data_IF_301432138343
#
_entry.id   IF_301432138343
#
_cell.length_a   1.000
_cell.length_b   1.000
_cell.length_c   1.000
_cell.angle_alpha   90.00
_cell.angle_beta   90.00
_cell.angle_gamma   90.00
#
_symmetry.space_group_name_H-M   'P 1'
#
loop_
_entity.id
_entity.type
_entity.pdbx_description
1 polymer ?
#
# COMPACT_ATOMS: atom_id res chain seq x y z
N UNK A 1 -33.27 66.34 15.11
CA UNK A 1 -32.63 65.61 13.85
C UNK A 1 -32.23 64.48 14.79
N UNK A 2 -31.94 63.01 14.28
CA UNK A 2 -30.90 61.96 14.52
C UNK A 2 -30.75 61.86 13.32
N UNK A 3 -29.05 61.57 13.61
CA UNK A 3 -28.48 60.98 12.04
C UNK A 3 -28.42 59.52 12.04
N UNK A 4 -28.74 58.05 11.47
CA UNK A 4 -28.47 56.90 11.05
C UNK A 4 -26.85 56.96 11.03
N UNK A 5 -26.48 55.93 11.93
CA UNK A 5 -24.79 55.66 10.92
C UNK A 5 -25.13 54.98 10.95
N UNK A 6 -25.00 54.71 9.24
CA UNK A 6 -25.15 52.72 8.66
C UNK A 6 -23.44 52.48 8.38
N UNK A 7 -23.42 51.42 9.19
CA UNK A 7 -22.31 50.17 9.44
C UNK A 7 -22.46 49.61 8.07
N UNK A 8 -21.64 50.07 6.82
CA UNK A 8 -21.17 49.04 5.77
C UNK A 8 -20.36 48.17 5.93
N UNK A 9 -20.96 46.66 6.23
CA UNK A 9 -20.66 45.76 6.27
C UNK A 9 -19.94 44.93 5.13
N UNK A 10 -18.18 45.24 4.76
CA UNK A 10 -17.75 45.06 3.32
C UNK A 10 -17.34 43.74 3.79
N UNK A 11 -18.27 42.67 3.38
CA UNK A 11 -17.69 41.13 3.31
C UNK A 11 -16.85 41.01 2.25
N UNK A 12 -15.38 40.68 3.15
CA UNK A 12 -14.20 40.36 2.25
C UNK A 12 -14.50 38.82 1.84
N UNK A 13 -14.70 38.61 0.46
CA UNK A 13 -13.99 37.47 -0.21
C UNK A 13 -12.85 37.12 -0.14
N UNK A 14 -12.46 36.24 0.77
CA UNK A 14 -11.39 35.77 1.14
C UNK A 14 -11.06 34.57 -0.09
N UNK A 15 -10.83 34.95 -2.00
CA UNK A 15 -10.44 34.06 -2.61
C UNK A 15 -9.48 33.23 -2.13
N UNK A 16 -10.01 31.83 -2.10
CA UNK A 16 -9.02 30.64 -1.55
C UNK A 16 -8.59 30.15 -2.91
N UNK A 17 -7.31 30.70 -3.29
CA UNK A 17 -6.57 30.35 -4.56
C UNK A 17 -6.20 28.85 -3.94
N UNK A 18 -7.10 27.87 -4.25
CA UNK A 18 -6.35 25.97 -4.16
C UNK A 18 -5.41 25.72 -5.29
N UNK A 19 -4.48 25.82 -4.67
CA UNK A 19 -2.60 25.99 -5.13
C UNK A 19 -3.07 24.35 -6.37
N UNK A 20 -3.24 24.68 -7.09
CA UNK A 20 -2.69 23.40 -8.19
C UNK A 20 -1.37 22.86 -7.35
N UNK A 21 -1.45 22.01 -6.62
CA UNK A 21 0.40 21.28 -6.41
C UNK A 21 0.98 20.85 -7.42
N UNK A 22 2.84 21.70 -6.73
CA UNK A 22 3.46 21.44 -8.18
C UNK A 22 4.19 19.69 -8.23
N UNK A 23 5.00 19.67 -9.05
CA UNK A 23 5.48 18.47 -9.04
C UNK A 23 6.71 18.40 -8.58
N UNK A 24 7.13 16.93 -7.94
CA UNK A 24 7.73 16.51 -7.45
C UNK A 24 9.16 15.45 -7.86
N UNK A 25 9.88 14.63 -7.87
CA UNK A 25 10.83 13.69 -8.29
C UNK A 25 12.18 14.28 -9.25
N UNK A 26 12.24 15.68 -9.58
CA UNK A 26 12.68 16.86 -9.94
C UNK A 26 13.31 17.85 -9.23
N UNK A 27 12.27 18.23 -8.80
CA UNK A 27 12.30 19.41 -7.83
C UNK A 27 11.56 18.73 -6.35
N UNK A 28 11.97 19.36 -5.11
CA UNK A 28 10.84 19.46 -4.10
C UNK A 28 9.59 19.99 -3.96
N UNK A 29 8.82 19.53 -3.43
CA UNK A 29 7.42 20.70 -3.25
C UNK A 29 7.89 21.38 -2.03
N UNK A 30 6.98 22.41 -2.34
CA UNK A 30 6.68 23.34 -1.15
C UNK A 30 5.89 23.26 -0.26
N UNK A 31 6.16 24.49 0.64
CA UNK A 31 5.66 24.23 2.24
C UNK A 31 4.13 24.70 2.10
N UNK A 32 3.21 24.75 1.18
CA UNK A 32 1.73 24.80 0.98
C UNK A 32 1.35 23.46 0.45
N UNK A 33 2.25 23.03 -0.28
CA UNK A 33 1.60 20.94 -0.56
C UNK A 33 3.09 20.01 -0.69
N UNK A 34 3.53 20.12 0.76
CA UNK A 34 4.62 19.88 1.06
C UNK A 34 4.76 17.81 0.83
N UNK A 35 3.56 17.48 0.70
CA UNK A 35 3.66 16.18 0.17
C UNK A 35 4.05 15.37 -1.13
N UNK A 36 5.00 14.68 -1.38
CA UNK A 36 5.12 14.22 -2.56
C UNK A 36 4.69 12.93 -3.05
N UNK A 37 3.71 12.51 -3.43
CA UNK A 37 3.79 10.99 -4.33
C UNK A 37 3.31 10.98 -5.87
N UNK A 38 3.03 10.06 -6.50
CA UNK A 38 3.52 9.84 -7.96
C UNK A 38 3.72 10.75 -8.61
N UNK A 39 4.82 11.54 -8.76
CA UNK A 39 5.64 12.75 -9.14
C UNK A 39 4.58 14.14 -8.63
N UNK A 40 3.69 14.19 -7.69
CA UNK A 40 2.94 15.39 -7.28
C UNK A 40 2.68 15.64 -6.02
N UNK A 41 2.76 16.88 -5.70
CA UNK A 41 2.67 17.55 -4.55
C UNK A 41 1.62 18.04 -4.64
N UNK A 42 0.78 17.55 -2.65
CA UNK A 42 -0.70 17.91 -2.24
C UNK A 42 -0.08 17.75 -0.63
N UNK A 43 -1.21 17.94 0.06
CA UNK A 43 -1.93 18.18 1.07
C UNK A 43 -2.74 17.10 1.85
N UNK A 44 -3.21 16.35 1.03
CA UNK A 44 -4.40 15.28 1.04
C UNK A 44 -3.57 14.14 1.62
N UNK A 45 -4.85 13.15 2.07
CA UNK A 45 -4.20 11.98 2.98
C UNK A 45 -3.59 11.17 2.14
N UNK A 46 -4.11 10.30 1.02
CA UNK A 46 -3.29 10.01 -0.38
C UNK A 46 -1.50 10.34 -0.64
N UNK A 47 -1.18 11.95 -0.59
CA UNK A 47 0.13 11.79 -0.78
C UNK A 47 0.56 12.19 0.26
N UNK A 48 -0.07 12.31 1.62
CA UNK A 48 0.95 12.44 2.93
C UNK A 48 1.33 10.79 3.38
N UNK A 49 0.23 10.17 3.35
CA UNK A 49 0.19 8.65 3.81
C UNK A 49 1.73 8.02 3.80
N UNK A 50 1.81 7.68 4.76
CA UNK A 50 3.24 6.45 5.33
C UNK A 50 3.76 5.71 4.30
N UNK A 51 4.64 5.73 3.29
CA UNK A 51 5.14 4.04 2.32
C UNK A 51 4.36 4.59 1.12
N UNK A 52 3.30 5.85 0.77
CA UNK A 52 2.90 6.31 -0.21
C UNK A 52 3.64 7.54 -0.80
N UNK A 53 3.60 8.42 0.24
CA UNK A 53 4.97 9.59 0.35
C UNK A 53 6.06 9.16 0.00
N UNK A 54 6.91 9.87 -0.93
CA UNK A 54 7.98 10.42 -1.01
C UNK A 54 9.45 11.01 0.25
N UNK A 55 9.51 11.09 0.70
CA UNK A 55 10.59 11.85 1.57
C UNK A 55 11.48 13.07 1.45
N UNK A 56 11.95 12.30 0.49
CA UNK A 56 13.23 12.45 -0.49
C UNK A 56 13.07 13.89 -1.46
N UNK A 57 11.96 13.47 -2.26
CA UNK A 57 10.96 14.39 -3.19
C UNK A 57 9.86 15.37 -2.57
N UNK A 58 9.72 15.48 -1.46
CA UNK A 58 8.96 16.16 -0.35
C UNK A 58 9.41 17.31 0.11
N UNK A 59 8.72 18.25 0.61
CA UNK A 59 9.69 20.05 0.95
C UNK A 59 10.53 19.73 2.01
N UNK A 60 10.11 18.79 2.97
CA UNK A 60 11.07 18.65 4.07
C UNK A 60 10.91 16.70 3.99
N UNK A 61 11.92 16.42 4.60
CA UNK A 61 12.03 14.82 5.20
C UNK A 61 10.69 14.61 5.76
N UNK A 62 10.47 15.04 6.89
CA UNK A 62 9.18 15.05 7.51
C UNK A 62 7.83 15.69 7.41
N UNK A 63 7.70 16.14 6.10
CA UNK A 63 6.77 15.96 5.49
C UNK A 63 5.52 14.75 5.24
N UNK A 64 5.99 13.61 5.46
CA UNK A 64 5.12 13.02 5.22
C UNK A 64 4.87 12.18 6.28
N UNK A 65 3.77 11.80 6.30
CA UNK A 65 3.25 10.83 7.66
C UNK A 65 4.04 9.63 8.20
N UNK A 66 4.70 9.32 9.06
CA UNK A 66 4.80 7.87 9.58
C UNK A 66 4.17 6.91 9.00
N UNK A 67 5.13 5.93 8.85
CA UNK A 67 4.20 4.76 8.29
C UNK A 67 3.57 3.89 9.39
N UNK A 68 1.92 3.80 9.44
CA UNK A 68 1.55 2.99 10.20
C UNK A 68 1.98 1.43 9.97
N UNK A 69 2.90 0.83 10.86
CA UNK A 69 3.18 -0.29 10.57
C UNK A 69 1.63 -1.41 11.19
N UNK A 70 2.00 -2.99 11.23
CA UNK A 70 0.59 -3.92 11.36
C UNK A 70 0.59 -3.76 12.97
N UNK A 71 -0.94 -4.18 12.83
CA UNK A 71 -1.50 -4.79 14.25
C UNK A 71 -2.48 -5.35 13.86
N UNK A 72 -2.77 -6.75 14.67
CA UNK A 72 -3.87 -7.46 14.26
C UNK A 72 -5.14 -7.02 14.74
N UNK A 73 -6.16 -7.11 13.66
CA UNK A 73 -7.09 -6.51 12.74
C UNK A 73 -8.33 -7.92 12.75
N UNK A 74 -9.49 -7.58 13.82
CA UNK A 74 -10.76 -8.67 13.44
C UNK A 74 -11.84 -7.68 12.88
N UNK A 75 -11.73 -6.79 12.19
CA UNK A 75 -12.69 -6.12 11.39
C UNK A 75 -13.93 -6.45 10.43
N UNK A 76 -14.94 -5.76 10.82
CA UNK A 76 -16.02 -6.10 10.07
C UNK A 76 -16.30 -5.10 8.96
N UNK A 77 -17.50 -5.16 8.09
CA UNK A 77 -17.07 -3.88 7.58
C UNK A 77 -18.65 -3.34 8.21
N UNK A 78 -18.94 -3.49 9.08
CA UNK A 78 -20.38 -3.63 10.09
C UNK A 78 -19.62 -2.13 11.06
N UNK A 79 -18.51 -2.56 11.47
CA UNK A 79 -17.70 -1.50 12.59
C UNK A 79 -17.64 -0.39 11.92
N UNK A 80 -17.97 0.67 13.09
CA UNK A 80 -17.52 2.22 12.98
C UNK A 80 -16.67 3.21 12.35
N UNK A 81 -15.12 1.92 12.44
CA UNK A 81 -14.39 2.45 12.00
C UNK A 81 -13.57 2.37 11.14
N UNK A 82 -14.70 0.80 10.54
CA UNK A 82 -14.13 0.01 9.24
C UNK A 82 -13.48 0.86 7.88
N UNK A 83 -14.24 1.57 7.71
CA UNK A 83 -14.30 2.39 6.47
C UNK A 83 -14.18 4.20 6.38
N UNK A 84 -13.29 4.87 5.81
CA UNK A 84 -13.91 6.47 5.30
C UNK A 84 -13.58 6.59 3.74
N UNK A 85 -14.22 7.55 3.55
CA UNK A 85 -13.31 8.06 2.12
C UNK A 85 -11.90 9.00 2.64
N UNK A 86 -11.06 8.97 1.63
CA UNK A 86 -9.97 9.73 1.75
C UNK A 86 -9.95 10.99 2.13
N UNK A 87 -10.77 11.91 1.82
CA UNK A 87 -11.12 13.13 2.33
C UNK A 87 -11.42 12.97 3.70
N UNK A 88 -11.96 12.72 4.09
CA UNK A 88 -12.38 12.50 5.81
C UNK A 88 -11.50 11.58 6.14
N UNK A 89 -10.82 10.99 6.18
CA UNK A 89 -9.04 10.81 6.95
C UNK A 89 -8.29 11.35 7.11
N UNK A 90 -7.97 11.64 8.63
CA UNK A 90 -6.81 12.75 8.83
C UNK A 90 -5.69 12.30 9.38
N UNK A 91 -5.32 10.80 9.15
CA UNK A 91 -4.11 10.24 9.39
C UNK A 91 -3.94 9.19 10.66
N UNK A 92 -5.27 9.28 11.22
CA UNK A 92 -5.12 8.44 12.20
C UNK A 92 -5.56 6.53 12.04
N UNK A 93 -4.65 5.78 12.04
CA UNK A 93 -5.52 4.75 11.37
C UNK A 93 -5.97 3.58 13.01
N UNK A 94 -6.30 4.21 13.85
CA UNK A 94 -6.83 3.76 14.96
C UNK A 94 -8.63 3.81 14.87
N UNK A 95 -8.96 5.76 14.06
CA UNK A 95 -9.96 5.47 13.69
C UNK A 95 -10.73 5.79 12.38
N UNK A 96 -10.00 4.38 11.76
CA UNK A 96 -10.19 4.64 9.92
C UNK A 96 -9.44 3.29 9.64
N UNK A 97 -9.66 2.02 9.39
CA UNK A 97 -9.11 0.68 8.96
C UNK A 97 -8.68 0.83 7.39
N UNK A 98 -10.04 1.27 6.48
CA UNK A 98 -10.02 1.64 5.39
C UNK A 98 -10.01 2.63 4.81
N UNK A 99 -9.46 3.32 3.51
CA UNK A 99 -9.95 4.41 2.59
C UNK A 99 -10.37 4.27 1.25
N UNK A 100 -11.58 4.35 0.77
CA UNK A 100 -11.24 5.21 -0.69
C UNK A 100 -10.71 6.18 -1.26
N UNK A 101 -9.81 5.75 -2.05
CA UNK A 101 -8.49 6.55 -2.43
C UNK A 101 -9.13 7.14 -3.22
N UNK A 102 -10.24 7.68 -3.92
CA UNK A 102 -10.04 8.87 -5.14
C UNK A 102 -12.05 8.68 -5.18
N UNK A 103 -11.89 10.03 -5.91
CA UNK A 103 -13.66 10.63 -5.99
C UNK A 103 -14.04 10.58 -7.99
N UNK A 104 -14.91 10.08 -8.78
CA UNK A 104 -16.28 10.28 -7.41
C UNK A 104 -16.02 8.43 -6.90
N UNK A 105 -16.47 8.25 -5.34
CA UNK A 105 -16.02 6.92 -4.62
C UNK A 105 -17.06 6.14 -4.71
N UNK A 106 -16.59 5.29 -5.69
CA UNK A 106 -17.84 4.24 -6.08
C UNK A 106 -17.95 3.46 -4.66
N UNK A 107 -17.22 3.31 -3.53
CA UNK A 107 -17.42 2.61 -2.15
C UNK A 107 -18.27 3.05 -1.06
N UNK A 108 -18.56 1.53 -0.25
CA UNK A 108 -19.69 2.38 0.89
C UNK A 108 -19.89 1.14 1.34
N UNK A 109 -19.94 1.51 2.79
CA UNK A 109 -20.97 0.61 3.65
C UNK A 109 -22.40 0.37 3.59
N UNK A 110 -22.86 -0.60 2.70
CA UNK A 110 -24.28 -1.04 2.93
C UNK A 110 -24.44 -2.27 3.56
N UNK A 111 -25.77 -2.45 4.32
CA UNK A 111 -26.27 -3.66 4.71
C UNK A 111 -24.75 -4.36 5.89
N UNK A 112 -23.94 -3.79 6.59
CA UNK A 112 -22.71 -4.01 7.30
C UNK A 112 -21.66 -4.61 6.28
N UNK A 113 -21.76 -4.13 5.31
CA UNK A 113 -20.80 -4.71 4.39
C UNK A 113 -20.00 -4.04 3.67
N UNK A 114 -18.86 -3.23 3.07
CA UNK A 114 -18.08 -2.86 2.27
C UNK A 114 -18.74 -3.21 0.62
N UNK A 115 -19.47 -2.42 0.20
CA UNK A 115 -19.62 -2.41 -1.07
C UNK A 115 -19.08 -1.45 -2.01
N UNK A 116 -18.24 -2.11 -2.86
CA UNK A 116 -17.60 -1.41 -4.16
C UNK A 116 -18.25 -1.67 -5.43
N UNK A 117 -18.06 -0.48 -5.80
CA UNK A 117 -19.05 -0.82 -7.19
C UNK A 117 -18.03 -0.69 -8.75
N UNK A 118 -18.05 -1.23 -9.72
CA UNK A 118 -17.66 -0.78 -10.75
C UNK A 118 -18.98 -0.27 -11.46
N UNK A 119 -19.32 0.82 -12.36
CA UNK A 119 -19.91 1.80 -12.64
C UNK A 119 -19.70 2.69 -14.69
N UNK A 120 -20.35 2.33 -15.51
CA UNK A 120 -20.14 3.63 -16.51
C UNK A 120 -20.85 5.14 -16.23
N UNK A 121 -20.37 5.96 -16.26
CA UNK A 121 -20.75 7.46 -16.02
C UNK A 121 -19.61 8.16 -17.14
N UNK A 122 -20.76 9.06 -18.11
CA UNK A 122 -20.74 9.82 -18.74
C UNK A 122 -19.29 9.36 -20.30
N UNK A 123 -19.79 7.73 -20.45
CA UNK A 123 -18.13 7.36 -21.17
C UNK A 123 -17.57 6.44 -20.59
N UNK A 124 -17.29 7.27 -19.29
CA UNK A 124 -16.22 6.61 -18.57
C UNK A 124 -16.38 5.02 -17.46
N UNK A 125 -15.71 4.40 -17.58
CA UNK A 125 -16.01 3.17 -16.64
C UNK A 125 -14.99 3.76 -15.82
N UNK A 126 -15.77 3.63 -14.69
CA UNK A 126 -15.07 4.11 -12.97
C UNK A 126 -15.31 3.14 -11.73
N UNK A 127 -14.06 2.12 -11.21
CA UNK A 127 -14.09 1.68 -10.01
C UNK A 127 -14.30 2.14 -8.81
N UNK A 128 -14.11 1.67 -7.67
CA UNK A 128 -12.64 2.40 -6.82
C UNK A 128 -11.84 1.54 -6.26
N UNK A 129 -10.60 2.05 -5.52
CA UNK A 129 -9.80 0.87 -4.99
C UNK A 129 -9.90 1.74 -3.31
N UNK A 130 -9.94 0.70 -2.42
CA UNK A 130 -9.62 0.89 -0.96
C UNK A 130 -8.69 0.16 -0.38
N UNK A 131 -7.44 0.92 0.28
CA UNK A 131 -6.80 0.66 1.03
C UNK A 131 -6.81 0.48 2.46
N UNK A 132 -6.01 -0.44 2.90
CA UNK A 132 -5.99 -0.37 4.58
C UNK A 132 -5.03 0.94 4.64
N UNK A 133 -5.09 1.42 6.12
CA UNK A 133 -4.93 2.29 6.64
C UNK A 133 -3.65 2.24 7.20
N UNK A 134 -2.85 0.96 7.46
CA UNK A 134 -1.59 0.22 7.80
C UNK A 134 -1.05 -0.78 6.79
N UNK A 135 0.15 -0.79 6.88
CA UNK A 135 1.30 -1.74 6.21
C UNK A 135 1.62 -2.84 6.90
N UNK A 136 1.55 -3.80 6.25
CA UNK A 136 1.95 -5.31 6.69
C UNK A 136 3.64 -5.57 5.85
N UNK A 137 4.04 -6.46 6.79
CA UNK A 137 5.56 -7.12 6.18
C UNK A 137 5.03 -8.22 6.65
N UNK A 138 4.79 -9.36 6.19
CA UNK A 138 4.03 -10.80 6.68
C UNK A 138 3.25 -11.15 7.57
N UNK A 139 2.36 -12.60 7.42
CA UNK A 139 1.52 -12.64 8.40
C UNK A 139 0.35 -13.68 7.68
N UNK A 140 -0.72 -13.78 8.23
CA UNK A 140 -2.17 -14.43 7.77
C UNK A 140 -3.09 -13.27 7.56
N UNK A 141 -3.65 -13.19 6.28
CA UNK A 141 -4.66 -12.41 5.84
C UNK A 141 -5.88 -13.29 4.98
N UNK A 142 -7.09 -13.10 5.93
CA UNK A 142 -8.20 -13.85 5.52
C UNK A 142 -9.47 -12.93 5.49
N UNK A 143 -9.87 -13.11 4.64
CA UNK A 143 -11.10 -12.33 3.86
C UNK A 143 -11.94 -12.36 3.20
N UNK A 144 -13.24 -12.40 3.97
CA UNK A 144 -14.76 -12.67 3.57
C UNK A 144 -15.55 -12.18 2.60
N UNK A 145 -15.68 -12.43 1.78
CA UNK A 145 -15.98 -11.73 0.48
C UNK A 145 -17.03 -12.23 -0.61
N UNK A 146 -17.58 -11.58 -1.35
CA UNK A 146 -18.53 -12.11 -3.24
C UNK A 146 -17.39 -11.32 -3.75
N UNK A 147 -16.94 -11.70 -4.95
CA UNK A 147 -16.59 -11.00 -6.29
C UNK A 147 -17.67 -10.06 -6.84
N UNK A 148 -17.70 -9.20 -7.63
CA UNK A 148 -18.52 -8.31 -7.88
C UNK A 148 -18.35 -8.90 -9.70
N UNK A 149 -17.27 -9.86 -10.21
CA UNK A 149 -17.21 -10.19 -11.22
C UNK A 149 -18.28 -10.85 -12.44
N UNK A 150 -19.24 -10.53 -12.08
CA UNK A 150 -20.67 -11.52 -12.98
C UNK A 150 -20.58 -11.17 -14.42
N UNK A 151 -19.61 -10.84 -15.21
CA UNK A 151 -19.20 -10.59 -16.80
C UNK A 151 -17.61 -10.33 -17.18
N UNK A 152 -17.51 -10.81 -18.37
CA UNK A 152 -16.40 -10.63 -19.01
C UNK A 152 -15.62 -9.43 -18.75
N UNK A 153 -14.94 -9.04 -18.73
CA UNK A 153 -14.15 -7.57 -18.37
C UNK A 153 -14.44 -6.51 -16.94
N UNK A 154 -15.30 -7.02 -16.27
CA UNK A 154 -15.61 -7.20 -14.85
C UNK A 154 -14.59 -7.51 -13.76
N UNK A 155 -13.38 -6.98 -13.22
CA UNK A 155 -12.50 -7.49 -12.33
C UNK A 155 -12.59 -6.92 -11.21
N UNK A 156 -12.75 -8.03 -10.03
CA UNK A 156 -12.53 -7.87 -8.88
C UNK A 156 -11.24 -8.57 -8.28
N UNK A 157 -10.45 -7.37 -6.88
CA UNK A 157 -9.45 -7.83 -6.71
C UNK A 157 -9.22 -7.92 -5.23
N UNK A 158 -8.06 -8.23 -4.43
CA UNK A 158 -7.61 -8.15 -3.17
C UNK A 158 -6.12 -8.23 -3.37
N UNK A 159 -5.13 -7.36 -3.20
CA UNK A 159 -3.96 -7.35 -3.75
C UNK A 159 -3.17 -6.36 -2.43
N UNK A 160 -2.05 -7.16 -1.82
CA UNK A 160 -1.06 -6.92 -0.91
C UNK A 160 0.09 -6.60 -1.78
N UNK A 161 0.36 -5.10 -1.61
CA UNK A 161 1.23 -4.10 -2.79
C UNK A 161 2.08 -3.54 -2.38
N UNK A 162 3.03 -3.52 -2.32
CA UNK A 162 4.11 -2.13 -2.22
C UNK A 162 4.12 -0.94 -3.15
N UNK A 163 3.21 -0.25 -4.00
CA UNK A 163 3.29 0.92 -4.94
C UNK A 163 4.89 1.27 -5.13
N UNK A 164 5.66 1.88 -4.02
CA UNK A 164 7.59 2.49 -4.43
C UNK A 164 8.10 1.16 -5.38
N UNK A 165 7.84 0.16 -5.14
CA UNK A 165 8.92 -1.14 -5.12
C UNK A 165 8.21 -1.90 -6.45
N UNK A 166 7.06 -2.52 -6.23
CA UNK A 166 6.73 -3.22 -7.05
C UNK A 166 6.30 -4.50 -6.81
N UNK A 167 6.63 -4.73 -5.05
CA UNK A 167 6.18 -6.62 -4.95
C UNK A 167 4.60 -6.82 -4.58
N UNK A 168 4.39 -7.50 -5.53
CA UNK A 168 2.32 -7.51 -5.33
C UNK A 168 2.25 -9.22 -4.89
N UNK A 169 1.29 -9.38 -4.31
CA UNK A 169 0.39 -10.63 -3.99
C UNK A 169 -0.58 -10.38 -3.64
N UNK A 170 -1.48 -11.64 -4.99
CA UNK A 170 -2.64 -10.94 -5.26
C UNK A 170 -3.79 -11.97 -5.31
N UNK A 171 -4.99 -11.81 -5.60
CA UNK A 171 -6.48 -12.70 -5.73
C UNK A 171 -7.00 -11.67 -6.91
N UNK A 172 -7.36 -12.29 -8.27
CA UNK A 172 -8.17 -11.85 -9.30
C UNK A 172 -9.17 -12.65 -9.53
N UNK A 173 -10.54 -11.84 -9.98
CA UNK A 173 -11.28 -12.60 -9.98
C UNK A 173 -12.13 -12.22 -11.15
N UNK A 174 -12.00 -13.37 -12.08
CA UNK A 174 -12.33 -12.85 -13.82
C UNK A 174 -13.58 -13.34 -14.10
N UNK A 175 -14.59 -11.90 -15.04
CA UNK A 175 -15.93 -12.75 -14.54
C UNK A 175 -16.28 -13.58 -16.20
N UNK A 176 -15.02 -14.02 -16.53
CA UNK A 176 -15.51 -15.13 -17.36
C UNK A 176 -15.82 -16.30 -16.76
N UNK A 177 -15.33 -16.50 -15.15
CA UNK A 177 -15.58 -17.48 -15.06
C UNK A 177 -15.73 -17.25 -13.40
N UNK A 178 -16.45 -17.71 -13.09
CA UNK A 178 -17.34 -16.88 -11.63
C UNK A 178 -16.56 -18.24 -10.72
N UNK A 179 -16.39 -19.30 -10.96
CA UNK A 179 -16.00 -20.38 -10.49
C UNK A 179 -15.17 -20.81 -9.60
N UNK A 180 -14.06 -19.82 -10.02
CA UNK A 180 -12.66 -19.61 -8.84
C UNK A 180 -12.28 -18.56 -9.05
N UNK A 181 -11.30 -18.37 -8.56
CA UNK A 181 -10.04 -16.85 -8.65
C UNK A 181 -9.01 -17.56 -8.74
N UNK A 182 -8.04 -16.29 -9.36
CA UNK A 182 -6.63 -16.71 -9.83
C UNK A 182 -5.85 -16.31 -8.41
N UNK A 183 -4.84 -16.46 -8.38
CA UNK A 183 -3.36 -15.93 -7.74
C UNK A 183 -2.67 -15.79 -8.83
N UNK A 184 -1.88 -14.60 -8.57
CA UNK A 184 -0.52 -14.33 -9.24
C UNK A 184 0.34 -13.54 -8.05
N UNK A 185 1.59 -13.37 -8.44
CA UNK A 185 2.90 -12.47 -7.58
C UNK A 185 3.98 -11.86 -8.44
N UNK A 186 4.25 -10.39 -8.30
CA UNK A 186 4.97 -10.02 -8.72
C UNK A 186 6.36 -9.16 -8.02
N UNK A 187 7.73 -9.56 -8.45
CA UNK A 187 8.42 -8.79 -7.90
C UNK A 187 9.10 -7.75 -8.14
N UNK A 188 9.13 -6.84 -7.64
CA UNK A 188 9.98 -5.39 -7.99
C UNK A 188 9.32 -4.75 -9.59
N UNK A 189 8.25 -4.88 -9.46
CA UNK A 189 7.23 -4.39 -10.72
C UNK A 189 7.41 -5.50 -11.87
N UNK A 190 8.55 -6.62 -11.61
CA UNK A 190 8.50 -7.86 -12.83
C UNK A 190 7.23 -8.09 -13.34
N UNK A 191 6.32 -8.05 -14.32
CA UNK A 191 5.05 -8.45 -14.56
C UNK A 191 5.44 -10.13 -15.50
N UNK A 192 5.11 -10.52 -15.16
CA UNK A 192 5.30 -12.25 -15.23
C UNK A 192 3.34 -12.94 -15.48
N UNK A 193 2.58 -12.84 -16.49
CA UNK A 193 1.46 -12.99 -16.30
C UNK A 193 1.57 -14.76 -17.33
N UNK A 194 2.60 -15.58 -16.94
CA UNK A 194 2.78 -17.01 -17.17
C UNK A 194 2.58 -17.72 -15.67
N UNK A 195 3.17 -16.37 -14.61
CA UNK A 195 2.54 -17.32 -13.06
C UNK A 195 0.90 -17.64 -12.52
N UNK A 196 -0.28 -16.95 -13.46
CA UNK A 196 -1.47 -16.95 -12.72
C UNK A 196 -2.04 -18.24 -12.42
N UNK A 197 -2.23 -18.91 -11.62
CA UNK A 197 -2.57 -20.02 -11.14
C UNK A 197 -3.92 -19.57 -10.62
N UNK A 198 -4.64 -20.75 -11.42
CA UNK A 198 -6.34 -20.63 -10.68
C UNK A 198 -6.65 -21.67 -9.35
N UNK A 199 -7.84 -20.95 -8.85
CA UNK A 199 -8.04 -22.48 -7.90
C UNK A 199 -8.58 -23.68 -8.07
N UNK A 200 -8.75 -24.08 -7.06
CA UNK A 200 -10.01 -25.60 -7.22
C UNK A 200 -11.59 -24.84 -7.42
N UNK A 201 -12.11 -25.30 -8.36
CA UNK A 201 -13.61 -25.16 -8.91
C UNK A 201 -14.33 -24.88 -7.26
N UNK A 202 -15.18 -23.59 -7.13
CA UNK A 202 -15.92 -23.31 -5.61
C UNK A 202 -17.62 -23.29 -6.31
N UNK A 203 -18.27 -22.60 -5.66
CA UNK A 203 -19.65 -22.52 -5.95
C UNK A 203 -19.62 -21.02 -6.48
N UNK A 204 -20.59 -20.30 -7.56
CA UNK A 204 -20.71 -19.37 -7.98
C UNK A 204 -20.06 -17.74 -7.00
N UNK A 205 -18.91 -16.93 -6.75
CA UNK A 205 -17.86 -16.34 -6.04
C UNK A 205 -18.64 -14.93 -6.13
N UNK A 206 -19.56 -14.91 -7.12
CA UNK A 206 -20.26 -13.66 -7.22
C UNK A 206 -21.60 -13.88 -6.26
N UNK A 207 -22.58 -15.23 -5.83
CA UNK A 207 -23.63 -15.18 -5.43
C UNK A 207 -23.16 -15.64 -3.57
N UNK A 208 -21.81 -16.57 -3.44
CA UNK A 208 -21.53 -17.08 -2.07
C UNK A 208 -20.49 -16.66 -1.81
N UNK A 209 -20.70 -16.36 -0.22
CA UNK A 209 -19.32 -15.45 0.64
C UNK A 209 -18.30 -17.07 0.62
N UNK A 210 -17.20 -16.63 -0.16
CA UNK A 210 -16.02 -17.33 0.30
C UNK A 210 -14.82 -16.68 1.19
N UNK A 211 -14.05 -17.66 1.97
CA UNK A 211 -12.69 -16.91 2.80
C UNK A 211 -11.49 -17.65 2.13
N UNK A 212 -11.33 -16.19 1.70
CA UNK A 212 -9.99 -16.01 0.51
C UNK A 212 -8.31 -15.90 1.54
N UNK A 213 -7.34 -16.33 1.77
CA UNK A 213 -6.46 -16.20 2.79
C UNK A 213 -5.20 -16.40 1.85
N UNK A 214 -4.36 -15.04 2.13
CA UNK A 214 -2.53 -15.49 1.92
C UNK A 214 -2.14 -15.79 3.43
N UNK A 215 -1.31 -16.46 3.80
CA UNK A 215 -0.64 -16.73 4.39
C UNK A 215 0.93 -16.12 3.74
N UNK A 216 1.49 -15.21 4.43
CA UNK A 216 2.87 -15.02 3.94
C UNK A 216 4.21 -14.71 4.91
N UNK A 217 5.14 -15.19 4.60
CA UNK A 217 6.17 -15.22 5.73
C UNK A 217 7.84 -15.29 4.87
N UNK A 218 8.64 -15.09 5.07
CA UNK A 218 10.05 -14.70 4.70
C UNK A 218 10.88 -15.81 3.80
N UNK A 219 9.57 -17.23 4.00
CA UNK A 219 10.24 -18.45 3.09
C UNK A 219 9.00 -18.72 2.29
N UNK A 220 7.80 -17.87 2.09
CA UNK A 220 6.87 -18.93 1.40
C UNK A 220 5.70 -17.94 1.82
N UNK A 221 4.90 -17.84 0.46
CA UNK A 221 3.37 -17.93 0.18
C UNK A 221 2.67 -18.69 0.18
N UNK A 222 1.40 -18.85 0.47
CA UNK A 222 0.39 -19.90 0.73
C UNK A 222 -1.14 -18.92 0.20
N UNK A 223 -1.90 -19.15 -0.63
CA UNK A 223 -2.51 -19.03 -1.09
C UNK A 223 -4.06 -20.22 -1.13
N UNK A 224 -5.11 -19.77 -0.15
CA UNK A 224 -6.02 -21.04 0.33
C UNK A 224 -7.40 -20.42 -0.22
N UNK A 225 -8.73 -20.68 -0.62
CA UNK A 225 -10.04 -20.25 -0.17
C UNK A 225 -10.82 -21.53 0.53
N UNK A 226 -11.81 -21.20 1.45
CA UNK A 226 -12.15 -21.52 2.89
C UNK A 226 -11.73 -22.37 3.30
N UNK A 227 -10.65 -22.49 3.68
CA UNK A 227 -9.27 -23.37 4.17
C UNK A 227 -8.41 -24.29 3.30
N UNK A 228 -9.04 -23.87 2.39
CA UNK A 228 -8.31 -25.72 1.20
C UNK A 228 -7.28 -24.37 0.35
N UNK A 229 -5.80 -24.75 0.68
CA UNK A 229 -4.62 -24.38 0.07
C UNK A 229 -4.63 -25.06 -1.13
N UNK A 230 -4.72 -23.87 -2.04
CA UNK A 230 -4.55 -24.41 -3.85
C UNK A 230 -3.24 -24.01 -4.25
N UNK A 231 -2.04 -23.13 -3.72
CA UNK A 231 -1.06 -22.74 -4.20
C UNK A 231 0.36 -22.77 -3.07
N UNK A 232 1.34 -23.09 -3.06
CA UNK A 232 2.23 -22.38 -2.62
C UNK A 232 3.22 -22.16 -3.30
N UNK A 233 4.20 -20.60 -2.87
CA UNK A 233 5.29 -20.54 -3.38
C UNK A 233 6.03 -19.91 -2.95
N UNK A 234 7.29 -20.86 -2.77
CA UNK A 234 8.52 -20.74 -1.53
C UNK A 234 9.26 -19.79 -2.20
N UNK A 235 10.15 -19.42 -1.80
CA UNK A 235 11.30 -18.49 -1.79
C UNK A 235 12.35 -18.81 -2.53
N UNK A 236 12.44 -20.00 -2.00
CA UNK A 236 13.94 -21.16 -2.75
C UNK A 236 13.24 -21.12 -4.32
N UNK A 237 12.22 -21.41 -4.27
CA UNK A 237 11.30 -21.40 -6.04
C UNK A 237 11.94 -20.19 -7.22
N UNK A 238 12.11 -19.21 -6.39
CA UNK A 238 11.91 -17.94 -7.29
C UNK A 238 13.50 -17.63 -7.00
N UNK A 239 14.32 -18.26 -7.29
CA UNK A 239 16.03 -18.01 -7.65
C UNK A 239 16.17 -17.81 -8.71
N UNK A 240 16.56 -16.61 -9.60
CA UNK A 240 16.81 -16.11 -10.90
C UNK A 240 18.47 -16.32 -10.85
N UNK A 241 18.92 -17.49 -11.38
CA UNK A 241 20.56 -17.52 -11.86
C UNK A 241 21.30 -16.55 -12.61
N UNK A 242 19.99 -15.32 -13.32
CA UNK A 242 20.80 -14.40 -14.18
C UNK A 242 20.71 -13.53 -13.13
N UNK A 243 19.76 -13.14 -12.27
CA UNK A 243 20.11 -11.98 -11.72
C UNK A 243 20.61 -11.77 -9.79
N UNK A 244 20.41 -13.02 -10.04
CA UNK A 244 21.58 -13.61 -8.45
C UNK A 244 20.53 -13.27 -7.40
N UNK A 245 19.46 -13.04 -7.27
CA UNK A 245 18.77 -12.88 -6.37
C UNK A 245 17.52 -13.70 -6.39
N UNK A 246 16.53 -13.76 -5.54
CA UNK A 246 15.48 -14.76 -4.76
C UNK A 246 14.37 -13.21 -5.48
N UNK A 247 13.38 -14.03 -6.43
CA UNK A 247 12.08 -12.89 -7.08
C UNK A 247 10.62 -12.71 -6.26
N UNK A 248 11.08 -12.97 -5.02
CA UNK A 248 9.86 -13.36 -4.26
C UNK A 248 9.48 -11.77 -3.10
N UNK A 249 8.73 -11.33 -2.93
CA UNK A 249 7.81 -10.31 -2.69
C UNK A 249 7.96 -10.40 -1.21
N UNK A 250 8.61 -9.70 -0.58
CA UNK A 250 9.94 -9.32 0.35
C UNK A 250 9.69 -8.25 1.65
N UNK A 251 9.26 -7.05 0.50
CA UNK A 251 9.07 -5.43 1.43
C UNK A 251 7.94 -5.40 1.74
N UNK A 252 7.86 -4.16 2.82
CA UNK A 252 6.47 -4.02 3.49
C UNK A 252 5.36 -3.48 2.71
N UNK A 253 4.21 -4.20 2.42
CA UNK A 253 3.04 -3.94 1.47
C UNK A 253 1.48 -3.62 1.96
N UNK A 254 1.05 -2.75 1.40
CA UNK A 254 -0.24 -2.67 1.15
C UNK A 254 -1.35 -3.53 1.16
N UNK A 255 -2.42 -4.02 1.79
CA UNK A 255 -3.75 -4.49 1.18
C UNK A 255 -4.71 -3.68 0.22
N UNK A 256 -4.93 -3.94 -0.31
CA UNK A 256 -5.77 -3.04 -1.00
C UNK A 256 -7.55 -4.04 -1.66
N UNK A 257 -8.35 -3.62 -1.56
CA UNK A 257 -9.44 -4.25 -2.22
C UNK A 257 -9.97 -3.66 -3.68
N UNK A 258 -10.19 -4.00 -5.06
CA UNK A 258 -10.61 -2.67 -5.97
C UNK A 258 -11.63 -3.99 -6.74
N UNK A 259 -12.57 -3.18 -7.31
CA UNK A 259 -13.56 -3.60 -8.80
C UNK A 259 -13.03 -2.47 -9.47
N UNK A 260 -12.53 -2.92 -11.42
CA UNK A 260 -12.20 -2.44 -12.11
C UNK A 260 -12.76 -2.80 -13.47
N UNK A 261 -12.59 -2.34 -14.54
CA UNK A 261 -12.66 -2.90 -16.16
C UNK A 261 -11.29 -2.95 -16.66
N UNK A 262 -11.09 -4.11 -17.27
CA UNK A 262 -10.25 -4.67 -18.02
C UNK A 262 -9.82 -3.69 -19.86
N UNK A 263 -10.94 -3.35 -20.06
CA UNK A 263 -11.15 -2.54 -21.25
C UNK A 263 -10.93 -1.26 -21.28
N UNK A 264 -10.02 -0.20 -19.63
CA UNK A 264 -10.08 1.12 -19.91
C UNK A 264 -8.36 0.94 -19.70
N UNK A 265 -7.73 1.22 -21.16
CA UNK A 265 -6.64 1.43 -21.56
C UNK A 265 -5.53 0.31 -21.19
N UNK A 266 -6.21 -0.88 -21.16
CA UNK A 266 -5.43 -2.14 -20.96
C UNK A 266 -5.04 -2.69 -22.55
N UNK A 267 -4.30 -3.55 -22.76
CA UNK A 267 -3.59 -4.08 -23.62
C UNK A 267 -4.41 -5.38 -24.19
N UNK A 268 -4.59 -5.59 -25.04
CA UNK A 268 -5.36 -6.37 -26.00
C UNK A 268 -5.33 -8.32 -24.90
N UNK A 269 -3.95 -8.40 -24.59
CA UNK A 269 -3.99 -9.31 -23.78
C UNK A 269 -4.94 -8.93 -22.17
N UNK A 270 -5.18 -8.68 -21.57
CA UNK A 270 -5.52 -8.09 -20.44
C UNK A 270 -7.20 -8.36 -21.11
N UNK A 271 -8.06 -7.80 -21.94
CA UNK A 271 -8.81 -7.49 -22.59
C UNK A 271 -9.12 -9.30 -22.50
N UNK A 272 -8.45 -9.71 -23.53
CA UNK A 272 -8.49 -11.29 -23.74
C UNK A 272 -8.41 -12.26 -22.40
N UNK A 273 -7.42 -12.19 -21.36
CA UNK A 273 -7.24 -12.68 -20.22
C UNK A 273 -8.75 -12.30 -19.32
N UNK A 274 -9.39 -11.10 -19.48
CA UNK A 274 -10.46 -10.66 -19.00
C UNK A 274 -12.12 -11.65 -19.54
N UNK A 275 -11.73 -11.68 -20.79
CA UNK A 275 -13.00 -12.59 -21.60
C UNK A 275 -13.59 -11.74 -22.66
N UNK A 276 -13.03 -10.16 -22.53
CA UNK A 276 -13.41 -9.78 -23.61
C UNK A 276 -13.98 -8.11 -22.87
N UNK A 277 -14.68 -7.30 -23.49
CA UNK A 277 -15.13 -5.94 -22.96
C UNK A 277 -16.72 -5.96 -21.59
N UNK A 278 -16.86 -5.10 -20.69
CA UNK A 278 -17.59 -4.97 -20.07
C UNK A 278 -19.07 -4.62 -20.57
N UNK A 279 -20.03 -5.80 -20.29
CA UNK A 279 -21.15 -5.46 -21.00
C UNK A 279 -21.93 -4.87 -19.78
N UNK A 280 -22.18 -3.17 -20.15
CA UNK A 280 -22.48 -2.23 -19.22
C UNK A 280 -24.06 -2.21 -19.57
N UNK A 281 -24.83 -3.32 -20.01
CA UNK A 281 -26.21 -3.36 -20.03
C UNK A 281 -26.74 -3.88 -18.51
N UNK A 282 -25.62 -4.96 -18.08
CA UNK A 282 -26.01 -5.66 -16.84
C UNK A 282 -25.31 -4.68 -15.52
N UNK A 283 -24.44 -3.81 -15.62
CA UNK A 283 -23.79 -3.11 -14.59
C UNK A 283 -24.54 -2.41 -13.62
N UNK A 284 -24.91 -1.72 -12.03
CA UNK A 284 -23.23 -1.98 -12.11
C UNK A 284 -22.64 -3.14 -11.79
N UNK A 285 -21.92 -3.42 -11.71
CA UNK A 285 -21.13 -4.59 -10.92
C UNK A 285 -20.54 -4.53 -9.78
N UNK A 286 -20.29 -5.16 -8.51
CA UNK A 286 -20.49 -4.81 -6.99
C UNK A 286 -20.02 -6.35 -6.48
N UNK A 287 -18.70 -5.49 -5.82
CA UNK A 287 -17.93 -6.40 -4.78
C UNK A 287 -18.62 -6.17 -2.98
N UNK A 288 -18.77 -7.26 -2.64
CA UNK A 288 -19.02 -7.35 -1.15
C UNK A 288 -18.13 -7.69 -0.16
N UNK A 289 -17.50 -7.08 0.31
CA UNK A 289 -16.20 -7.31 1.66
C UNK A 289 -17.37 -7.50 2.89
N UNK A 290 -17.29 -8.01 3.68
CA UNK A 290 -18.11 -8.61 5.04
C UNK A 290 -16.81 -8.12 6.44
N UNK A 291 -16.03 -8.96 6.02
CA UNK A 291 -14.51 -9.00 7.33
C UNK A 291 -13.35 -9.30 6.30
N UNK A 292 -12.44 -8.58 7.25
CA UNK A 292 -11.18 -8.98 7.19
C UNK A 292 -10.29 -9.22 8.66
N UNK A 293 -9.72 -10.40 8.77
CA UNK A 293 -8.97 -10.76 10.18
C UNK A 293 -7.38 -10.61 9.03
N UNK A 294 -6.85 -10.15 9.78
CA UNK A 294 -5.29 -10.20 9.65
C UNK A 294 -4.45 -10.49 11.23
N UNK A 295 -3.39 -11.11 10.99
CA UNK A 295 -2.88 -11.46 11.90
C UNK A 295 -1.09 -11.13 11.42
N UNK A 296 -0.79 -10.04 12.30
CA UNK A 296 0.52 -9.56 11.61
C UNK A 296 2.11 -10.40 12.49
N UNK A 297 2.86 -11.19 11.89
CA UNK A 297 4.50 -11.76 12.03
C UNK A 297 5.07 -10.26 12.21
N UNK A 298 5.11 -9.52 12.18
CA UNK A 298 5.54 -8.18 12.64
C UNK A 298 4.74 -7.38 13.23
N UNK A 299 4.75 -6.39 14.51
CA UNK A 299 3.70 -5.97 15.57
C UNK A 299 4.52 -4.52 15.38
N UNK A 300 3.68 -3.39 14.87
CA UNK A 300 4.28 -2.47 15.16
C UNK A 300 3.53 -1.54 15.88
N UNK A 301 3.34 -0.80 17.10
CA UNK A 301 2.26 -0.35 18.03
C UNK A 301 2.75 1.33 18.23
N UNK A 302 2.80 1.77 16.58
CA UNK A 302 2.96 2.80 16.43
C UNK A 302 1.52 3.54 16.33
N UNK A 303 0.78 4.01 17.17
CA UNK A 303 -0.21 5.16 17.46
C UNK A 303 0.19 6.74 17.61
N UNK A 304 0.69 7.12 16.75
CA UNK A 304 1.11 8.52 16.83
C UNK A 304 1.45 9.00 15.10
N UNK A 305 0.00 9.62 14.69
CA UNK A 305 0.30 10.58 13.37
C UNK A 305 0.12 11.64 13.65
N UNK A 306 0.15 12.48 12.55
CA UNK A 306 -0.21 14.27 13.40
C UNK A 306 -0.28 15.33 12.25
N UNK A 307 -1.59 15.48 12.21
CA UNK A 307 -1.70 17.52 11.51
C UNK A 307 -1.78 17.70 13.11
N UNK A 308 -2.24 19.00 12.76
CA UNK A 308 -1.38 20.01 11.60
C UNK A 308 -0.30 21.01 11.73
N UNK A 309 0.52 21.98 11.38
CA UNK A 309 -0.08 22.92 10.89
C UNK A 309 -0.17 23.22 9.45
N UNK A 310 -1.41 24.28 8.68
CA UNK A 310 -1.05 24.96 7.42
C UNK A 310 -0.31 25.99 8.24
N UNK A 311 1.02 26.84 7.53
CA UNK A 311 1.40 28.14 7.75
C UNK A 311 0.47 29.06 7.87
N UNK A 312 -0.49 29.47 8.58
CA UNK A 312 -0.87 30.57 8.62
C UNK A 312 -0.08 32.49 9.14
N UNK A 313 1.39 31.93 9.07
CA UNK A 313 2.07 33.12 9.34
C UNK A 313 2.85 33.42 8.79
N UNK A 314 2.17 34.18 7.61
CA UNK A 314 2.61 35.32 6.67
C UNK A 314 1.93 36.65 7.48
N UNK A 315 2.25 37.05 8.99
CA UNK A 315 1.51 38.34 9.33
C UNK A 315 3.30 38.21 10.42
N UNK A 316 3.59 39.42 10.09
CA UNK A 316 4.58 40.01 11.37
C UNK A 316 6.10 40.20 11.15
N UNK A 317 6.55 40.66 9.67
CA UNK A 317 7.86 40.95 9.23
C UNK A 317 8.20 42.32 9.05
N UNK A 318 6.75 43.08 8.76
CA UNK A 318 6.99 44.51 8.14
C UNK A 318 6.95 45.70 8.54
N UNK A 319 7.06 45.44 10.25
CA UNK A 319 6.77 46.70 11.06
C UNK A 319 8.57 46.90 11.97
N UNK A 320 9.48 47.03 11.01
CA UNK A 320 10.73 47.78 11.64
C UNK A 320 11.19 48.16 10.89
N UNK A 321 11.36 49.76 10.48
CA UNK A 321 11.34 50.68 9.74
C UNK A 321 11.44 52.32 10.10
N UNK A 322 11.32 52.28 11.50
CA UNK A 322 11.29 53.39 11.53
C UNK A 322 11.94 53.27 13.22
N UNK A 323 13.06 54.24 14.34
CA UNK A 323 13.51 55.03 13.67
C UNK A 323 15.46 55.18 13.80
N UNK A 324 15.69 56.12 13.09
CA UNK A 324 17.15 56.38 13.55
C UNK A 324 17.05 57.70 14.44
N UNK A 325 18.06 57.69 15.86
CA UNK A 325 18.77 58.68 15.51
C UNK A 325 19.43 58.69 17.26
N UNK A 326 20.84 59.43 17.18
CA UNK A 326 21.26 59.88 18.76
C UNK A 326 22.12 59.31 19.31
N UNK A 327 23.30 58.69 18.86
CA UNK A 327 24.68 59.32 20.10
C UNK A 327 24.96 59.10 20.93
N UNK A 328 26.71 59.16 20.95
CA UNK A 328 27.27 58.94 22.15
C UNK A 328 27.59 58.07 23.43
N UNK A 329 29.01 57.59 23.40
CA UNK A 329 29.67 57.28 24.79
C UNK A 329 29.08 57.26 25.91
N UNK A 330 29.82 56.11 26.85
CA UNK A 330 31.07 56.82 27.78
C UNK A 330 31.82 55.05 27.86
N UNK A 331 33.13 55.31 27.84
CA UNK A 331 33.98 54.16 28.81
C UNK A 331 33.57 53.57 29.98
N UNK A 332 33.76 52.51 30.53
CA UNK A 332 34.36 51.99 31.49
C UNK A 332 34.92 50.55 31.40
N UNK A 333 35.90 50.13 31.46
CA UNK A 333 36.49 48.70 32.10
C UNK A 333 35.82 48.64 33.57
N UNK A 334 35.85 47.72 33.60
CA UNK A 334 36.72 47.58 35.50
C UNK A 334 36.27 45.68 35.49
N UNK A 335 37.94 45.28 35.97
CA UNK A 335 38.14 43.56 36.11
C UNK A 335 38.45 43.64 37.33
N UNK A 336 37.87 42.91 38.35
CA UNK A 336 38.04 42.25 40.18
C UNK A 336 37.86 40.47 40.20
N UNK A 337 39.58 40.19 39.89
CA UNK A 337 39.50 38.74 40.66
C UNK A 337 39.20 38.56 42.11
N UNK A 338 38.49 37.32 41.79
CA UNK A 338 38.55 36.41 43.36
C UNK A 338 37.93 35.59 43.23
N UNK A 339 37.87 34.47 43.19
CA UNK A 339 38.45 33.16 44.25
C UNK A 339 37.24 32.02 44.76
N UNK A 340 37.48 31.06 45.54
CA UNK A 340 38.60 29.94 45.45
C UNK A 340 37.65 28.69 45.87
N UNK A 341 37.84 27.77 45.65
CA UNK A 341 38.07 26.37 46.57
C UNK A 341 36.37 25.69 47.33
N UNK A 342 36.67 24.51 47.29
CA UNK A 342 35.76 23.67 48.13
C UNK A 342 34.08 23.56 48.09
N UNK A 343 33.92 22.35 48.31
CA UNK A 343 34.26 20.88 48.03
C UNK A 343 33.58 19.70 47.99
N UNK A 344 33.88 18.45 47.96
CA UNK A 344 33.82 17.16 48.26
C UNK A 344 32.29 16.73 47.86
N UNK A 345 32.18 15.82 46.75
CA UNK A 345 31.78 14.25 46.89
C UNK A 345 30.57 13.75 47.46
N UNK A 346 29.87 12.53 46.42
CA UNK A 346 30.20 11.29 46.80
C UNK A 346 30.01 10.04 45.48
N UNK A 347 30.13 9.13 45.83
CA UNK A 347 29.80 8.48 44.25
C UNK A 347 30.00 6.82 45.31
N UNK A 348 29.25 5.64 45.49
CA UNK A 348 28.84 4.37 45.23
C UNK A 348 27.86 3.88 44.48
N UNK A 349 27.73 2.90 43.75
CA UNK A 349 28.17 1.83 44.17
C UNK A 349 27.34 0.62 45.20
N UNK A 350 26.78 -0.45 44.84
CA UNK A 350 26.30 -1.31 44.42
C UNK A 350 25.61 -2.27 43.96
N UNK A 351 25.62 -3.48 43.84
CA UNK A 351 25.10 -5.01 44.09
C UNK A 351 24.34 -5.29 43.04
N UNK A 352 24.64 -7.05 42.79
CA UNK A 352 24.13 -7.67 41.90
C UNK A 352 23.35 -8.71 43.49
N UNK A 353 22.64 -9.59 42.75
CA UNK A 353 22.81 -11.24 43.30
C UNK A 353 21.76 -12.05 41.97
N UNK A 354 22.75 -13.03 42.03
CA UNK A 354 22.21 -14.22 41.30
C UNK A 354 21.99 -14.88 41.57
N UNK A 355 20.99 -15.68 40.76
CA UNK A 355 20.29 -16.92 41.31
C UNK A 355 20.22 -18.16 40.13
N UNK A 356 20.99 -19.26 39.79
CA UNK A 356 20.63 -20.42 38.88
C UNK A 356 19.24 -20.86 39.36
N UNK A 357 18.94 -22.00 38.54
CA UNK A 357 18.45 -23.00 37.93
C UNK A 357 18.53 -24.14 37.33
N UNK A 358 18.50 -25.38 37.08
CA UNK A 358 18.91 -26.17 36.07
C UNK A 358 17.92 -27.29 35.62
N UNK A 359 18.27 -27.36 34.58
CA UNK A 359 17.35 -28.98 34.13
C UNK A 359 15.81 -28.74 33.18
N UNK A 360 15.32 -29.91 32.61
CA UNK A 360 16.31 -31.22 32.43
C UNK A 360 16.01 -32.00 30.41
N UNK A 361 17.01 -32.44 29.92
CA UNK A 361 17.02 -33.21 28.75
C UNK A 361 15.65 -34.41 29.11
N UNK A 362 14.76 -34.73 27.92
CA UNK A 362 14.37 -36.22 27.75
C UNK A 362 14.53 -36.30 26.55
N UNK A 363 14.57 -37.70 26.34
CA UNK A 363 15.34 -38.47 25.21
C UNK A 363 13.61 -39.57 24.47
N UNK A 364 13.44 -39.82 23.68
CA UNK A 364 12.88 -41.02 22.71
C UNK A 364 11.84 -40.99 21.42
N UNK A 365 12.79 -41.15 20.28
CA UNK A 365 13.92 -42.45 19.93
C UNK A 365 12.39 -43.92 19.48
N UNK A 366 12.46 -43.18 18.08
CA UNK A 366 12.84 -44.50 16.73
C UNK A 366 11.84 -46.13 17.28
N UNK A 367 11.28 -46.27 15.92
CA UNK A 367 11.30 -46.48 14.93
C UNK A 367 9.95 -46.96 13.94
N UNK A 368 10.20 -46.93 12.30
CA UNK A 368 11.28 -47.86 11.84
C UNK A 368 10.42 -49.53 11.01
N UNK A 369 10.26 -49.34 10.05
CA UNK A 369 9.63 -50.44 9.12
C UNK A 369 9.03 -50.03 8.20
N UNK A 370 9.69 -49.85 6.54
CA UNK A 370 10.06 -51.19 6.01
C UNK A 370 9.12 -51.72 5.03
N UNK A 371 8.99 -51.95 3.56
CA UNK A 371 10.25 -51.80 2.48
C UNK A 371 9.37 -51.95 0.93
N UNK A 372 10.65 -51.27 0.36
CA UNK A 372 10.75 -52.02 -0.99
C UNK A 372 9.87 -52.63 -1.81
N UNK A 373 9.90 -51.87 -3.67
CA UNK A 373 9.50 -53.10 -4.29
C UNK A 373 10.24 -52.61 -5.69
N UNK A 374 10.45 -53.41 -6.68
CA UNK A 374 11.56 -52.87 -7.75
C UNK A 374 10.49 -53.02 -9.12
N UNK A 375 11.16 -52.69 -10.71
CA UNK A 375 11.26 -52.88 -11.93
C UNK A 375 10.21 -52.68 -12.54
N UNK A 376 10.50 -52.83 -14.07
CA UNK A 376 11.57 -52.46 -15.05
C UNK A 376 11.16 -51.92 -16.49
N UNK A 377 12.13 -52.11 -17.58
CA UNK A 377 11.65 -52.11 -18.85
C UNK A 377 11.33 -50.34 -19.11
N UNK A 378 11.65 -49.67 -20.44
CA UNK A 378 13.15 -49.90 -21.35
C UNK A 378 13.14 -51.02 -22.86
N UNK A 379 12.75 -50.20 -24.21
CA UNK A 379 13.78 -49.23 -24.96
C UNK A 379 12.88 -48.60 -25.72
N UNK A 380 12.90 -47.71 -26.92
CA UNK A 380 14.34 -47.56 -27.73
C UNK A 380 13.39 -46.21 -28.43
N UNK A 381 13.88 -44.76 -29.07
CA UNK A 381 15.44 -44.22 -29.21
C UNK A 381 14.58 -43.91 -30.44
N UNK A 382 16.04 -42.91 -31.49
CA UNK A 382 16.14 -42.42 -32.29
C UNK A 382 15.13 -41.03 -32.71
N UNK A 383 15.83 -39.80 -33.67
CA UNK A 383 16.76 -39.91 -34.46
C UNK A 383 16.96 -38.48 -34.76
N UNK A 384 18.11 -37.58 -34.58
CA UNK A 384 18.45 -36.75 -35.22
C UNK A 384 18.18 -35.71 -36.45
N UNK A 385 17.87 -34.44 -36.45
CA UNK A 385 18.48 -33.71 -37.48
C UNK A 385 18.36 -32.04 -36.58
N UNK A 386 19.79 -31.87 -37.20
CA UNK A 386 19.50 -29.92 -37.15
C UNK A 386 19.93 -29.54 -39.06
N UNK A 387 19.32 -28.00 -39.25
CA UNK A 387 20.54 -27.34 -39.57
C UNK A 387 20.25 -26.01 -38.73
N UNK A 388 21.38 -25.14 -38.44
CA UNK A 388 21.77 -24.28 -38.14
C UNK A 388 21.94 -23.52 -39.99
N UNK A 389 22.16 -22.46 -40.16
CA UNK A 389 22.95 -21.02 -39.11
C UNK A 389 22.80 -19.47 -40.14
N UNK A 390 23.00 -18.45 -39.05
CA UNK A 390 23.41 -17.07 -39.90
C UNK A 390 22.62 -15.84 -39.90
N UNK A 391 22.73 -14.81 -40.30
CA UNK A 391 22.45 -13.87 -38.97
C UNK A 391 21.35 -12.76 -40.20
N UNK A 392 20.81 -11.52 -39.54
CA UNK A 392 20.46 -10.59 -40.02
C UNK A 392 20.57 -9.59 -38.49
N UNK A 393 21.84 -8.56 -38.51
CA UNK A 393 21.67 -7.67 -37.55
C UNK A 393 20.80 -6.29 -38.09
N UNK A 394 20.20 -5.68 -37.43
CA UNK A 394 19.99 -4.55 -37.45
C UNK A 394 19.30 -3.28 -36.70
N UNK A 395 20.32 -2.52 -36.48
CA UNK A 395 20.16 -1.77 -35.33
C UNK A 395 18.82 -0.37 -35.25
N UNK A 396 18.22 -0.79 -34.27
CA UNK A 396 17.17 0.39 -33.96
C UNK A 396 16.89 0.73 -32.75
N UNK A 397 17.70 1.67 -32.30
CA UNK A 397 18.13 2.60 -31.16
C UNK A 397 16.73 3.07 -30.31
N UNK A 398 15.65 2.22 -30.14
CA UNK A 398 14.29 2.73 -29.62
C UNK A 398 14.60 2.73 -28.44
N UNK A 399 13.93 3.99 -27.78
CA UNK A 399 13.65 4.67 -26.60
C UNK A 399 12.90 4.34 -26.03
N UNK A 400 12.83 3.39 -24.90
CA UNK A 400 12.26 1.87 -23.89
C UNK A 400 11.34 3.53 -23.26
N UNK A 401 9.81 3.56 -23.59
CA UNK A 401 9.19 4.50 -22.41
C UNK A 401 8.38 3.05 -21.82
N UNK A 402 8.70 2.95 -20.33
CA UNK A 402 8.10 2.32 -19.83
C UNK A 402 6.49 2.54 -19.85
N UNK A 403 5.36 1.91 -20.07
CA UNK A 403 3.97 2.50 -19.90
C UNK A 403 3.49 1.89 -18.76
N UNK A 404 3.74 2.53 -17.18
CA UNK A 404 2.67 1.72 -16.44
C UNK A 404 1.46 1.96 -17.02
N UNK A 405 0.35 1.19 -16.55
CA UNK A 405 -0.58 0.61 -16.97
C UNK A 405 -1.55 0.00 -16.28
N UNK A 406 -1.39 0.27 -14.87
CA UNK A 406 -2.47 -0.46 -13.91
C UNK A 406 -2.78 1.02 -12.77
N UNK A 407 -1.49 1.73 -12.48
CA UNK A 407 -1.53 3.03 -11.76
C UNK A 407 -1.63 3.82 -12.15
N UNK A 408 -2.83 5.12 -12.15
CA UNK A 408 -3.12 6.57 -12.52
C UNK A 408 -3.56 6.79 -13.61
N UNK A 409 -4.22 6.50 -14.34
CA UNK A 409 -5.81 7.37 -14.66
C UNK A 409 -6.87 6.82 -14.11
N UNK A 410 -8.23 7.78 -13.47
CA UNK A 410 -8.48 9.25 -14.45
C UNK A 410 -8.01 9.94 -12.61
#
# INVERSE_FOLDING_TARGET
MKLLSIFSITAALVATTAHAGGKCGKNVCDKFSPCCNGQYCNTGALYCMGGLCDPENSFKPDSCWNVAHCVDQKLKFSDSNAFADIDDYKGDPSKTAFVSQWKPNNAKIENGELVISLKKTNDKSLGATVLNTRRIQYGVISTVMKSGSTGPGAVSSVIVRNDNVGDEIDFEFVGKDVTTVQSNYYWHNELDYTKMVPSQKLSDTTQNYHTYTIDWDPNRIIWSVDGQEFRTVKRSDTWSEKDRTFKYPDTEATISFSMWDAGVGGQQGTIDWAGGLVDWSKGPYNMNVKSIDISCYFKGNETTFKPPKQDDDDKDDDDKKSDKDKDDKDDKDENSDSDDKDDKDDASESDDNDKESKSSESKGSSKSGSDEDQSSSDEDNTGAASPASMPLALSAVGSILMSIAAVSYI
#
